data_IF_246607538135
#
_entry.id   IF_246607538135
#
_cell.length_a   1.000
_cell.length_b   1.000
_cell.length_c   1.000
_cell.angle_alpha   90.00
_cell.angle_beta   90.00
_cell.angle_gamma   90.00
#
_symmetry.space_group_name_H-M   'P 1'
#
loop_
_entity.id
_entity.type
_entity.pdbx_description
1 polymer ?
#
# COMPACT_ATOMS: atom_id res chain seq x y z
N UNK A 1 1.51 -3.80 1.80
CA UNK A 1 2.01 -2.74 0.50
C UNK A 1 3.23 -3.49 -0.09
N UNK A 2 4.04 -4.39 0.56
CA UNK A 2 4.90 -5.07 -0.21
C UNK A 2 4.32 -5.60 -1.96
N UNK A 3 3.40 -6.40 -1.38
CA UNK A 3 2.50 -6.44 -2.96
C UNK A 3 2.33 -5.50 -3.73
N UNK A 4 1.59 -4.22 -3.35
CA UNK A 4 1.89 -3.10 -4.13
C UNK A 4 2.80 -2.43 -5.02
N UNK A 5 3.71 -2.36 -4.00
CA UNK A 5 5.05 -1.83 -4.92
C UNK A 5 5.68 -3.12 -5.52
N UNK A 6 5.13 -4.79 -5.41
CA UNK A 6 5.63 -5.18 -6.61
C UNK A 6 4.82 -5.57 -7.64
N UNK A 7 3.79 -4.72 -7.59
CA UNK A 7 2.89 -4.66 -9.13
C UNK A 7 3.46 -3.50 -10.15
N UNK A 8 3.21 -3.84 -11.21
CA UNK A 8 3.69 -3.20 -12.26
C UNK A 8 2.20 -2.50 -12.73
N UNK A 9 2.45 -1.06 -13.38
CA UNK A 9 1.44 -0.32 -14.16
C UNK A 9 0.35 -1.05 -14.95
N UNK A 10 1.40 -2.13 -16.46
CA UNK A 10 0.77 -2.98 -17.22
C UNK A 10 -0.17 -4.15 -16.84
N UNK A 11 -0.14 -4.46 -14.95
CA UNK A 11 -0.54 -5.61 -14.92
C UNK A 11 -2.08 -5.94 -15.18
N UNK A 12 -2.26 -6.81 -15.52
CA UNK A 12 -3.94 -7.24 -16.60
C UNK A 12 -5.08 -7.03 -15.43
N UNK A 13 -6.06 -6.93 -16.02
CA UNK A 13 -7.48 -7.08 -15.04
C UNK A 13 -7.73 -8.95 -14.70
N UNK A 14 -7.88 -8.73 -13.64
CA UNK A 14 -8.08 -10.40 -13.55
C UNK A 14 -8.86 -11.23 -14.56
N UNK A 15 -8.38 -12.10 -15.04
CA UNK A 15 -9.54 -12.82 -15.91
C UNK A 15 -10.60 -14.61 -15.51
N UNK A 16 -8.97 -14.75 -14.62
CA UNK A 16 -9.51 -16.10 -13.39
C UNK A 16 -9.80 -15.69 -12.05
N UNK A 17 -9.77 -16.97 -11.09
CA UNK A 17 -9.95 -16.82 -10.03
C UNK A 17 -8.13 -16.34 -9.34
N UNK A 18 -8.64 -15.82 -8.24
CA UNK A 18 -7.14 -14.87 -7.53
C UNK A 18 -6.57 -15.98 -6.81
N UNK A 19 -4.87 -16.16 -7.35
CA UNK A 19 -3.97 -17.05 -6.71
C UNK A 19 -3.23 -16.10 -5.79
N UNK A 20 -1.76 -16.60 -5.47
CA UNK A 20 -1.11 -16.77 -4.57
C UNK A 20 0.00 -15.54 -5.83
N UNK A 21 -0.30 -15.98 -7.02
CA UNK A 21 0.97 -14.84 -8.62
C UNK A 21 -0.29 -13.57 -8.71
N UNK A 22 -1.59 -13.41 -8.29
CA UNK A 22 -1.41 -12.72 -8.77
C UNK A 22 -1.64 -11.01 -8.05
N UNK A 23 -0.74 -10.09 -8.76
CA UNK A 23 -0.62 -8.86 -8.32
C UNK A 23 -1.82 -7.76 -7.31
N UNK A 24 -1.37 -7.19 -6.67
CA UNK A 24 -2.33 -6.14 -5.74
C UNK A 24 -3.32 -5.12 -7.10
N UNK A 25 -1.97 -4.76 -7.96
CA UNK A 25 -2.89 -4.30 -9.33
C UNK A 25 -4.43 -4.77 -9.80
N UNK A 26 -3.56 -5.78 -10.43
CA UNK A 26 -4.37 -6.87 -10.91
C UNK A 26 -5.57 -7.15 -10.16
N UNK A 27 -5.71 -7.22 -9.25
CA UNK A 27 -7.13 -7.91 -8.37
C UNK A 27 -7.70 -6.09 -7.85
N UNK A 28 -6.99 -5.30 -7.98
CA UNK A 28 -7.50 -3.67 -7.86
C UNK A 28 -8.60 -3.18 -9.26
N UNK A 29 -7.91 -3.69 -10.06
CA UNK A 29 -8.71 -3.59 -11.49
C UNK A 29 -9.98 -4.72 -11.89
N UNK A 30 -10.04 -5.52 -10.86
CA UNK A 30 -10.98 -6.91 -10.60
C UNK A 30 -11.44 -7.54 -12.36
N UNK A 31 -12.34 -7.74 -12.01
CA UNK A 31 -12.94 -8.89 -13.53
C UNK A 31 -13.94 -8.31 -13.67
N UNK A 32 -14.99 -8.01 -14.97
CA UNK A 32 -15.83 -8.43 -15.52
C UNK A 32 -16.94 -9.26 -15.09
N UNK A 33 -16.28 -10.50 -15.00
CA UNK A 33 -16.79 -11.88 -14.33
C UNK A 33 -16.82 -11.86 -12.78
N UNK A 34 -18.19 -11.84 -12.45
CA UNK A 34 -18.27 -11.47 -10.80
C UNK A 34 -17.79 -13.09 -9.92
N UNK A 35 -17.83 -14.13 -10.95
CA UNK A 35 -17.09 -15.28 -10.38
C UNK A 35 -15.89 -15.55 -10.21
N UNK A 36 -14.83 -14.62 -10.52
CA UNK A 36 -13.85 -14.72 -10.73
C UNK A 36 -13.40 -14.14 -8.80
N UNK A 37 -13.50 -14.55 -7.83
CA UNK A 37 -13.38 -14.67 -6.86
C UNK A 37 -11.80 -14.94 -6.23
N UNK A 38 -11.45 -14.50 -5.30
CA UNK A 38 -10.66 -14.57 -4.00
C UNK A 38 -10.77 -15.89 -3.53
N UNK A 39 -10.78 -17.14 -4.49
CA UNK A 39 -10.94 -18.15 -3.43
C UNK A 39 -10.24 -19.32 -2.46
N UNK A 40 -9.09 -18.45 -2.32
CA UNK A 40 -8.12 -18.57 -0.91
C UNK A 40 -7.34 -16.95 -0.46
N UNK A 41 -6.84 -17.64 1.18
CA UNK A 41 -6.16 -16.57 1.47
C UNK A 41 -5.57 -15.90 0.96
N UNK A 42 -5.75 -15.38 -0.64
CA UNK A 42 -4.90 -14.81 -1.71
C UNK A 42 -3.89 -13.39 -0.59
N UNK A 43 -2.63 -13.74 -0.46
CA UNK A 43 -1.95 -12.32 -0.10
C UNK A 43 -1.95 -11.25 -0.85
N UNK A 44 -2.59 -11.04 -2.00
CA UNK A 44 -2.60 -9.67 -2.91
C UNK A 44 -4.15 -9.18 -2.49
N UNK A 45 -5.16 -10.25 -1.68
CA UNK A 45 -6.74 -9.62 -1.13
C UNK A 45 -6.08 -8.43 -0.19
N UNK A 46 -5.55 -8.12 0.47
CA UNK A 46 -5.40 -7.19 1.40
C UNK A 46 -4.62 -5.54 0.43
N UNK A 47 -3.87 -6.03 -0.19
CA UNK A 47 -3.32 -4.76 -1.02
C UNK A 47 -4.18 -4.79 -2.31
N UNK A 48 -5.25 -5.36 -2.57
CA UNK A 48 -5.90 -4.88 -4.41
C UNK A 48 -7.37 -4.70 -3.27
N UNK A 49 -7.76 -5.10 -2.14
CA UNK A 49 -8.73 -4.38 -1.58
C UNK A 49 -8.69 -3.26 -0.82
N UNK A 50 -7.06 -2.99 -0.81
CA UNK A 50 -6.96 -1.34 -0.30
C UNK A 50 -7.00 -0.73 -1.39
N UNK A 51 -6.07 -1.07 -2.45
CA UNK A 51 -5.94 -0.22 -3.71
C UNK A 51 -7.35 -0.14 -4.32
N UNK A 52 -8.56 -0.85 -4.82
CA UNK A 52 -9.85 -1.17 -4.78
C UNK A 52 -10.66 0.15 -4.16
N UNK A 53 -10.70 0.25 -2.76
CA UNK A 53 -11.13 1.00 -1.87
C UNK A 53 -10.59 1.87 -1.78
N UNK A 54 -9.57 2.63 -2.70
CA UNK A 54 -9.10 4.33 -3.02
C UNK A 54 -9.77 4.64 -4.46
N UNK A 55 -10.07 3.71 -5.18
CA UNK A 55 -10.27 4.19 -6.34
C UNK A 55 -12.35 4.68 -6.52
N UNK A 56 -12.00 5.85 -7.08
CA UNK A 56 -13.21 7.00 -7.00
C UNK A 56 -15.05 5.72 -7.31
N UNK A 57 -14.57 5.03 -8.57
CA UNK A 57 -15.49 3.69 -8.76
C UNK A 57 -15.45 2.26 -8.35
N UNK A 58 -14.60 2.29 -7.30
CA UNK A 58 -14.24 0.95 -7.07
C UNK A 58 -14.98 0.28 -5.66
N UNK A 59 -15.44 -0.69 -6.00
CA UNK A 59 -16.36 -1.85 -5.80
C UNK A 59 -15.49 -2.66 -5.27
N UNK A 60 -16.32 -3.04 -4.24
CA UNK A 60 -15.56 -4.69 -3.94
C UNK A 60 -16.78 -5.54 -3.52
N UNK A 61 -16.81 -6.79 -4.48
CA UNK A 61 -17.72 -7.56 -3.90
C UNK A 61 -18.03 -7.99 -3.01
N UNK A 62 -19.37 -8.20 -2.66
CA UNK A 62 -20.55 -8.61 -1.41
C UNK A 62 -21.26 -10.38 -2.17
N UNK A 63 -20.88 -11.04 -1.56
CA UNK A 63 -21.91 -12.06 -1.63
C UNK A 63 -23.89 -11.96 -1.40
N UNK A 64 -24.15 -11.10 -0.88
CA UNK A 64 -25.58 -10.55 -0.95
C UNK A 64 -25.47 -8.59 -0.65
N UNK A 65 -26.65 -8.27 -1.02
CA UNK A 65 -26.84 -6.97 -0.83
C UNK A 65 -26.84 -6.18 0.42
N UNK A 66 -27.61 -7.48 1.29
CA UNK A 66 -28.22 -6.37 2.30
C UNK A 66 -27.77 -6.95 3.32
N UNK A 67 -26.54 -7.59 4.04
CA UNK A 67 -26.20 -7.98 4.98
C UNK A 67 -24.15 -7.90 4.83
N UNK A 68 -24.03 -8.03 4.03
CA UNK A 68 -22.24 -7.74 3.47
C UNK A 68 -21.32 -6.66 3.12
N UNK A 69 -22.10 -5.54 2.95
CA UNK A 69 -22.09 -4.22 2.16
C UNK A 69 -21.32 -3.82 3.46
N UNK A 70 -21.99 -3.77 4.58
CA UNK A 70 -21.03 -3.01 5.66
C UNK A 70 -20.25 -3.85 5.87
N UNK A 71 -19.77 -5.12 6.08
CA UNK A 71 -18.30 -6.20 6.34
C UNK A 71 -17.47 -5.77 5.16
N UNK A 72 -18.28 -5.52 3.90
CA UNK A 72 -16.68 -5.54 3.27
C UNK A 72 -16.99 -3.83 2.81
N UNK A 73 -17.34 -3.34 2.97
CA UNK A 73 -16.65 -1.13 3.37
C UNK A 73 -15.54 -1.48 4.67
N UNK A 74 -16.30 -2.39 5.93
CA UNK A 74 -15.62 -1.78 6.61
C UNK A 74 -13.63 -2.67 6.47
N UNK A 75 -14.12 -4.00 5.84
CA UNK A 75 -12.44 -4.29 5.46
C UNK A 75 -11.79 -3.51 4.53
N UNK A 76 -12.51 -3.00 3.16
CA UNK A 76 -12.30 -1.56 2.72
C UNK A 76 -11.44 -0.84 3.62
N UNK A 77 -12.04 -0.01 4.38
CA UNK A 77 -11.42 1.00 5.15
C UNK A 77 -10.78 0.40 6.40
N UNK A 78 -10.35 -1.00 7.01
CA UNK A 78 -9.12 -1.42 7.13
C UNK A 78 -7.78 -1.87 6.66
N UNK A 79 -8.29 -2.04 5.16
CA UNK A 79 -6.87 -2.23 4.23
C UNK A 79 -6.34 -0.90 4.15
N UNK A 80 -7.15 0.03 3.96
CA UNK A 80 -6.47 1.19 3.34
C UNK A 80 -6.15 1.86 4.74
N UNK A 81 -6.38 1.93 6.16
CA UNK A 81 -5.92 2.40 6.87
C UNK A 81 -4.79 1.64 7.79
N UNK A 82 -4.46 0.42 7.55
CA UNK A 82 -3.51 -0.31 7.48
C UNK A 82 -2.05 0.10 6.70
N UNK A 83 -2.81 0.12 5.08
CA UNK A 83 -1.79 0.72 4.32
C UNK A 83 -1.11 2.46 4.21
N UNK A 84 -2.06 2.93 4.96
CA UNK A 84 -1.58 4.39 4.94
C UNK A 84 -0.66 4.60 6.65
N UNK A 85 -0.83 3.68 7.29
CA UNK A 85 -0.22 3.19 8.39
C UNK A 85 1.75 2.96 7.88
N UNK A 86 1.55 2.10 7.34
CA UNK A 86 2.94 1.55 6.86
C UNK A 86 3.60 2.52 5.90
N UNK A 87 3.02 3.54 4.80
CA UNK A 87 3.37 4.57 4.42
C UNK A 87 3.70 5.73 5.01
N UNK A 88 3.04 5.90 6.17
CA UNK A 88 3.55 6.78 7.19
C UNK A 88 4.66 6.76 7.91
N UNK A 89 4.56 5.77 8.42
CA UNK A 89 6.37 5.11 8.83
C UNK A 89 7.26 5.24 8.61
N UNK A 90 6.82 4.68 6.59
CA UNK A 90 8.59 4.77 5.74
C UNK A 90 9.08 5.96 5.50
N UNK A 91 7.86 7.33 5.55
CA UNK A 91 7.55 8.70 5.55
C UNK A 91 8.46 9.01 6.55
N UNK A 92 7.91 9.14 7.98
CA UNK A 92 8.54 9.16 8.93
C UNK A 92 9.82 8.74 9.13
N UNK A 93 10.14 7.08 9.15
CA UNK A 93 11.39 6.99 9.29
C UNK A 93 12.87 8.04 7.73
N UNK A 94 12.04 8.08 6.58
CA UNK A 94 12.72 8.78 5.66
C UNK A 94 13.43 9.61 6.26
N UNK A 95 12.32 10.30 6.57
CA UNK A 95 12.52 12.15 7.05
C UNK A 95 13.02 12.44 8.23
N UNK A 96 13.51 11.62 9.45
CA UNK A 96 13.94 11.11 10.41
C UNK A 96 15.68 10.60 9.99
N UNK A 97 15.80 10.11 8.94
CA UNK A 97 17.15 9.68 8.23
C UNK A 97 18.21 10.96 8.02
N UNK A 98 17.28 12.03 7.11
CA UNK A 98 17.81 12.78 6.59
C UNK A 98 17.88 13.77 7.61
N UNK A 99 16.87 14.02 8.39
CA UNK A 99 16.93 15.55 9.76
C UNK A 99 18.32 14.89 10.06
N UNK A 100 18.58 13.92 10.70
CA UNK A 100 19.54 13.18 11.71
C UNK A 100 21.41 13.43 10.75
N UNK A 101 21.05 13.03 9.31
CA UNK A 101 21.95 13.61 8.37
C UNK A 101 22.34 15.13 8.26
N UNK A 102 21.76 15.96 8.26
CA UNK A 102 21.76 17.28 8.54
C UNK A 102 22.11 17.73 9.89
N UNK A 103 21.66 16.99 10.83
CA UNK A 103 22.37 17.54 12.08
C UNK A 103 23.63 16.88 12.26
N UNK A 104 24.28 16.20 11.99
CA UNK A 104 25.49 15.94 11.97
C UNK A 104 26.57 16.81 10.95
N UNK A 105 26.17 17.19 9.65
CA UNK A 105 27.20 18.05 9.37
C UNK A 105 26.96 19.87 9.92
N UNK A 106 25.96 19.90 10.33
CA UNK A 106 25.26 20.99 11.02
C UNK A 106 26.18 21.33 12.36
N UNK A 107 26.68 20.04 13.02
CA UNK A 107 27.58 19.74 14.06
C UNK A 107 28.70 19.99 13.62
N UNK A 108 28.84 19.39 12.41
CA UNK A 108 30.60 19.23 11.94
C UNK A 108 30.99 20.66 11.96
N UNK A 109 30.17 21.52 11.37
CA UNK A 109 30.37 22.99 10.45
C UNK A 109 30.47 24.33 11.85
N UNK A 110 29.74 23.35 12.92
CA UNK A 110 29.63 24.24 14.21
C UNK A 110 31.01 23.92 14.98
N UNK A 111 31.70 22.95 14.89
CA UNK A 111 33.03 22.71 15.61
C UNK A 111 33.54 23.65 15.65
N UNK A 112 34.77 24.39 16.25
CA UNK A 112 35.58 25.81 16.13
C UNK A 112 36.95 25.43 15.07
N UNK A 113 36.68 25.47 13.72
CA UNK A 113 38.04 25.22 13.52
C UNK A 113 39.17 25.93 13.97
N UNK A 114 40.49 24.76 14.23
CA UNK A 114 41.21 25.38 15.54
C UNK A 114 41.82 26.22 14.98
N UNK A 115 41.80 27.78 15.68
CA UNK A 115 42.68 28.67 15.86
C UNK A 115 43.86 28.24 15.81
N UNK A 116 44.93 28.30 14.96
CA UNK A 116 46.03 28.36 15.03
C UNK A 116 46.80 27.26 13.67
N UNK A 117 46.97 27.35 12.83
CA UNK A 117 48.61 27.46 12.80
C UNK A 117 49.17 28.37 11.53
N UNK A 118 49.85 29.14 11.76
CA UNK A 118 50.39 30.48 10.97
C UNK A 118 51.13 29.53 10.12
#
# INVERSE_FOLDING_TARGET
MALIVKSGEGDAAINADVTSGTSALSFAKGSNNAGNLAKEAAKAGAGGIALRSLVKDGKLAGHNTNSDEKTVQSAGVSAVNKLLGAVEEIVKKTVKNVIEKVKQEVDKAREPKAVGQQ
#
